data_IF_451410837556
#
_entry.id   IF_451410837556
#
_cell.length_a   1.000
_cell.length_b   1.000
_cell.length_c   1.000
_cell.angle_alpha   90.00
_cell.angle_beta   90.00
_cell.angle_gamma   90.00
#
_symmetry.space_group_name_H-M   'P 1'
#
loop_
_entity.id
_entity.type
_entity.pdbx_description
1 polymer ?
#
# COMPACT_ATOMS: atom_id res chain seq x y z
N UNK A 1 22.75 -4.92 -1.22
CA UNK A 1 21.59 -4.75 -0.50
C UNK A 1 20.98 -4.88 -1.33
N UNK A 2 19.73 -5.83 -0.56
CA UNK A 2 18.68 -6.61 -1.18
C UNK A 2 17.88 -5.76 0.22
N UNK A 3 16.55 -5.24 -0.37
CA UNK A 3 15.75 -5.02 0.22
C UNK A 3 14.82 -5.95 1.15
N UNK A 4 14.58 -5.85 2.45
CA UNK A 4 13.84 -7.06 3.25
C UNK A 4 12.30 -6.48 3.37
N UNK A 5 12.07 -5.85 3.41
CA UNK A 5 10.71 -5.62 3.73
C UNK A 5 10.11 -4.31 3.33
N UNK A 6 9.38 -4.12 2.15
CA UNK A 6 8.65 -2.86 1.73
C UNK A 6 7.31 -2.26 2.27
N UNK A 7 7.07 -0.60 2.72
CA UNK A 7 5.75 -0.29 2.92
C UNK A 7 5.88 0.84 2.06
N UNK A 8 4.43 0.47 1.01
CA UNK A 8 4.06 1.65 0.44
C UNK A 8 2.62 2.01 0.92
N UNK A 9 3.24 2.94 1.42
CA UNK A 9 2.19 3.82 2.00
C UNK A 9 1.44 5.09 1.21
N UNK A 10 -0.07 5.04 0.83
CA UNK A 10 -0.77 5.88 -0.44
C UNK A 10 -0.19 5.82 -1.21
N UNK A 11 0.74 4.85 -2.12
CA UNK A 11 1.32 4.75 -2.90
C UNK A 11 0.71 5.25 -4.11
N UNK A 12 1.39 6.15 -5.19
CA UNK A 12 1.10 6.67 -6.26
C UNK A 12 0.92 5.93 -7.80
N UNK A 13 1.33 4.54 -7.61
CA UNK A 13 1.83 3.81 -9.05
C UNK A 13 0.27 2.64 -9.13
N UNK A 14 0.25 2.64 -10.15
CA UNK A 14 -0.90 2.08 -11.05
C UNK A 14 -1.18 0.50 -10.26
N UNK A 15 -2.15 -0.21 -9.79
CA UNK A 15 -2.28 -1.01 -9.12
C UNK A 15 -2.52 -2.57 -9.96
N UNK A 16 -2.44 -2.25 -11.05
CA UNK A 16 -2.84 -3.10 -12.43
C UNK A 16 -1.76 -3.34 -13.64
N UNK A 17 -0.42 -3.23 -12.71
CA UNK A 17 1.06 -3.01 -13.59
C UNK A 17 1.75 -4.57 -12.94
N UNK A 18 0.91 -5.60 -13.40
CA UNK A 18 1.01 -7.10 -12.79
C UNK A 18 2.26 -7.41 -12.89
N UNK A 19 3.63 -6.90 -14.64
CA UNK A 19 4.53 -7.13 -14.73
C UNK A 19 5.80 -6.76 -13.50
N UNK A 20 5.41 -5.04 -13.56
CA UNK A 20 6.31 -4.77 -12.29
C UNK A 20 6.37 -4.38 -11.11
N UNK A 21 4.96 -4.95 -10.85
CA UNK A 21 4.68 -5.28 -9.51
C UNK A 21 5.73 -7.07 -9.31
N UNK A 22 5.49 -7.58 -10.60
CA UNK A 22 6.28 -8.89 -9.97
C UNK A 22 7.67 -8.89 -10.07
N UNK A 23 8.12 -7.84 -10.75
CA UNK A 23 9.78 -7.55 -10.33
C UNK A 23 9.94 -6.69 -9.74
N UNK A 24 9.00 -6.23 -8.39
CA UNK A 24 9.03 -5.49 -7.77
C UNK A 24 8.89 -6.53 -6.08
N UNK A 25 8.05 -7.29 -6.29
CA UNK A 25 8.19 -8.61 -5.58
C UNK A 25 9.32 -9.69 -5.76
N UNK A 26 9.74 -9.85 -6.85
CA UNK A 26 11.32 -10.23 -6.69
C UNK A 26 12.42 -9.86 -6.39
N UNK A 27 12.25 -8.64 -6.22
CA UNK A 27 13.47 -7.52 -5.61
C UNK A 27 13.39 -7.42 -3.92
N UNK A 28 12.46 -7.93 -3.53
CA UNK A 28 11.94 -7.93 -1.70
C UNK A 28 12.66 -9.16 -1.39
N UNK A 29 13.18 -9.75 -0.25
CA UNK A 29 13.26 -10.80 0.11
C UNK A 29 12.12 -11.22 1.24
N UNK A 30 11.85 -10.43 1.56
CA UNK A 30 10.23 -11.14 2.66
C UNK A 30 8.92 -10.36 2.07
N UNK A 31 8.59 -9.39 2.72
CA UNK A 31 7.24 -9.04 2.18
C UNK A 31 7.15 -7.17 2.17
N UNK A 32 6.54 -7.32 0.58
CA UNK A 32 6.08 -5.50 0.06
C UNK A 32 4.24 -5.74 0.71
N UNK A 33 4.09 -4.54 1.48
CA UNK A 33 3.31 -4.45 2.36
C UNK A 33 2.76 -2.66 1.58
N UNK A 34 1.60 -2.87 0.73
CA UNK A 34 0.59 -1.97 0.10
C UNK A 34 -0.54 -1.92 1.08
N UNK A 35 -0.08 -0.25 1.72
CA UNK A 35 -1.30 0.19 2.68
C UNK A 35 -2.02 1.23 1.81
N UNK A 36 -3.33 0.85 1.72
CA UNK A 36 -4.19 1.70 0.84
C UNK A 36 -5.60 1.68 1.90
N UNK A 37 -5.80 3.34 1.06
CA UNK A 37 -7.31 3.85 1.63
C UNK A 37 -8.07 3.73 0.31
N UNK A 38 -8.87 3.14 0.78
CA UNK A 38 -10.26 3.23 -0.63
C UNK A 38 -11.09 5.03 -0.29
N UNK A 39 -10.74 5.40 0.55
CA UNK A 39 -11.57 6.96 0.56
C UNK A 39 -10.26 8.17 0.64
N UNK A 40 -9.59 7.93 -0.14
CA UNK A 40 -8.30 8.34 -0.16
C UNK A 40 -8.61 10.00 -1.72
N UNK A 41 -8.92 11.10 -1.27
CA UNK A 41 -9.59 11.90 -2.32
C UNK A 41 -8.12 11.91 -3.58
N UNK A 42 -7.25 12.35 -2.20
CA UNK A 42 -6.48 13.10 -3.78
C UNK A 42 -5.81 11.95 -4.47
N UNK A 43 -5.95 10.51 -4.13
CA UNK A 43 -5.24 9.60 -5.52
C UNK A 43 -6.57 9.05 -6.17
N UNK A 44 -8.06 9.33 -5.71
CA UNK A 44 -9.46 9.07 -6.54
C UNK A 44 -9.43 10.22 -7.86
N UNK A 45 -9.08 11.48 -7.38
CA UNK A 45 -9.16 12.12 -8.36
C UNK A 45 -8.14 12.84 -9.23
N UNK A 46 -6.90 13.04 -8.13
CA UNK A 46 -5.53 13.86 -8.95
C UNK A 46 -4.58 12.40 -10.00
N UNK A 47 -4.38 11.31 -9.23
CA UNK A 47 -3.94 10.27 -9.72
C UNK A 47 -5.06 9.80 -11.10
N UNK A 48 -5.56 9.52 -11.08
CA UNK A 48 -6.84 9.14 -11.26
C UNK A 48 -6.86 9.58 -12.83
N UNK A 49 -6.91 11.33 -12.82
CA UNK A 49 -7.13 12.14 -13.70
C UNK A 49 -5.58 12.34 -14.65
N UNK A 50 -4.45 12.20 -14.26
CA UNK A 50 -3.22 11.99 -14.51
C UNK A 50 -3.26 10.48 -15.13
N UNK A 51 -3.51 9.55 -14.81
CA UNK A 51 -3.24 8.12 -15.74
C UNK A 51 -4.46 8.11 -16.08
N UNK A 52 -5.22 8.39 -17.05
CA UNK A 52 -6.57 8.38 -17.69
C UNK A 52 -6.89 7.33 -17.01
N UNK A 53 -7.68 7.63 -15.97
CA UNK A 53 -8.65 6.61 -14.82
C UNK A 53 -8.30 5.24 -14.67
N UNK A 54 -6.76 4.96 -14.84
CA UNK A 54 -6.08 4.03 -13.79
C UNK A 54 -6.29 4.23 -12.33
N UNK A 55 -6.14 2.89 -11.71
CA UNK A 55 -6.31 3.51 -9.91
C UNK A 55 -5.13 3.04 -9.34
N UNK A 56 -4.74 3.94 -8.93
CA UNK A 56 -3.33 3.88 -7.58
C UNK A 56 -3.28 2.90 -6.55
N UNK A 57 -1.99 2.03 -6.32
CA UNK A 57 -2.20 0.76 -5.44
C UNK A 57 -2.47 1.53 -3.81
N UNK A 58 -2.19 2.81 -3.69
CA UNK A 58 -2.60 3.83 -2.79
C UNK A 58 -4.29 3.41 -1.80
N UNK A 59 -5.02 3.20 -2.89
CA UNK A 59 -6.83 3.53 -3.40
C UNK A 59 -7.22 2.07 -2.95
N UNK A 60 -6.34 1.05 -4.00
CA UNK A 60 -6.74 -0.40 -4.04
C UNK A 60 -5.25 -1.21 -3.74
N UNK A 61 -5.83 -2.61 -3.93
CA UNK A 61 -5.43 -4.10 -3.71
C UNK A 61 -4.49 -3.58 -5.15
N UNK A 62 -3.03 -4.16 -4.86
CA UNK A 62 -2.29 -4.80 -6.01
C UNK A 62 -2.81 -5.86 -6.41
N UNK A 63 -2.88 -6.35 -7.60
CA UNK A 63 -3.75 -7.53 -8.57
C UNK A 63 -2.84 -7.90 -9.05
N UNK A 64 -1.72 -8.34 -8.56
CA UNK A 64 -0.88 -9.70 -9.00
C UNK A 64 -0.78 -10.12 -8.33
N UNK A 65 -0.63 -11.40 -8.15
CA UNK A 65 -0.12 -12.54 -7.39
C UNK A 65 1.23 -12.64 -7.62
N UNK A 66 1.63 -12.80 -6.12
CA UNK A 66 3.05 -12.54 -5.52
C UNK A 66 3.25 -13.08 -4.20
N UNK A 67 4.24 -14.22 -3.98
CA UNK A 67 4.58 -14.89 -2.69
C UNK A 67 4.25 -13.72 -1.54
N UNK A 68 5.24 -12.85 -1.76
CA UNK A 68 6.01 -12.13 -1.31
C UNK A 68 4.86 -10.46 -0.71
N UNK A 69 3.47 -9.95 -1.49
CA UNK A 69 2.84 -9.48 -1.43
C UNK A 69 1.43 -9.62 -0.43
N UNK A 70 1.82 -8.81 0.77
CA UNK A 70 0.23 -8.54 1.40
C UNK A 70 -0.14 -6.61 1.20
N UNK A 71 -1.49 -6.80 1.14
CA UNK A 71 -2.07 -5.87 1.07
C UNK A 71 -2.85 -5.21 2.26
N UNK A 72 -2.66 -4.17 3.09
CA UNK A 72 -3.37 -3.53 4.14
C UNK A 72 -4.42 -2.92 4.15
N UNK A 73 -5.80 -3.36 4.29
CA UNK A 73 -6.77 -1.62 4.04
C UNK A 73 -6.81 -1.38 5.57
N UNK A 74 -6.53 0.12 5.42
CA UNK A 74 -6.60 1.20 6.56
C UNK A 74 -7.59 2.21 5.82
N UNK A 75 -8.69 1.76 5.83
CA UNK A 75 -9.57 2.88 5.27
C UNK A 75 -10.33 3.03 6.32
N UNK A 76 -10.64 2.20 7.21
CA UNK A 76 -11.10 2.69 8.28
C UNK A 76 -10.58 3.72 9.77
N UNK A 77 -9.27 3.37 9.68
CA UNK A 77 -8.02 4.21 10.17
C UNK A 77 -8.25 5.09 9.74
N UNK A 78 -8.28 5.80 8.84
CA UNK A 78 -7.64 6.86 7.91
C UNK A 78 -9.30 7.24 7.71
N UNK A 79 -9.48 8.77 7.59
CA UNK A 79 -10.87 9.64 7.07
C UNK A 79 -10.53 10.13 5.55
N UNK A 80 -11.48 9.86 5.45
CA UNK A 80 -11.43 10.23 3.70
C UNK A 80 -11.03 11.62 3.20
N UNK A 81 -10.11 12.33 4.00
CA UNK A 81 -9.09 13.43 4.12
C UNK A 81 -7.75 12.47 3.74
N UNK A 82 -7.65 10.91 4.20
CA UNK A 82 -6.52 10.24 4.30
C UNK A 82 -5.17 10.48 3.75
N UNK A 83 -5.18 11.10 3.01
CA UNK A 83 -3.67 11.11 2.46
C UNK A 83 -3.12 11.22 2.80
N UNK A 84 -2.99 13.21 3.65
CA UNK A 84 -2.32 14.07 4.09
C UNK A 84 -2.07 13.33 6.03
N UNK A 85 -3.17 12.21 6.16
CA UNK A 85 -3.05 11.71 7.37
C UNK A 85 -1.81 10.61 7.99
N UNK A 86 -1.26 9.97 7.09
CA UNK A 86 -0.55 9.35 6.74
C UNK A 86 0.69 9.60 7.70
N UNK A 87 1.53 10.87 7.81
CA UNK A 87 2.72 11.83 8.30
C UNK A 87 2.50 11.13 9.72
N UNK A 88 0.98 11.70 10.18
CA UNK A 88 0.55 11.86 11.74
C UNK A 88 0.14 10.15 12.09
N UNK A 89 0.02 9.44 11.47
CA UNK A 89 -0.34 8.05 12.11
C UNK A 89 0.07 6.70 11.54
N UNK A 90 1.30 7.01 10.76
CA UNK A 90 1.60 5.78 10.24
C UNK A 90 2.19 4.86 11.04
N UNK A 91 3.17 6.05 11.87
CA UNK A 91 3.72 4.69 13.09
C UNK A 91 3.27 4.16 13.82
N UNK A 92 1.65 4.29 14.60
CA UNK A 92 0.53 3.37 15.19
C UNK A 92 0.12 2.73 14.55
N UNK A 93 -0.21 2.87 13.16
CA UNK A 93 -0.27 1.75 11.93
C UNK A 93 0.35 0.63 11.30
N UNK A 94 1.91 1.20 11.50
CA UNK A 94 2.41 -0.03 11.49
C UNK A 94 3.07 -0.39 13.06
N UNK A 95 3.09 0.13 14.11
CA UNK A 95 3.12 -0.78 15.50
C UNK A 95 1.74 -1.49 15.55
N UNK A 96 0.83 -1.44 15.16
CA UNK A 96 -0.80 -2.51 15.36
C UNK A 96 -0.59 -3.22 14.28
N UNK A 97 -0.07 -3.38 13.12
CA UNK A 97 0.03 -4.05 12.52
C UNK A 97 1.54 -4.88 12.68
N UNK A 98 2.52 -4.49 13.25
CA UNK A 98 3.68 -5.24 13.23
C UNK A 98 2.66 -6.79 14.71
N UNK A 99 2.14 -5.59 15.87
CA UNK A 99 1.36 -6.48 17.08
C UNK A 99 0.83 -7.60 16.37
N UNK A 100 0.11 -7.12 15.55
CA UNK A 100 -0.87 -8.30 15.16
C UNK A 100 0.02 -9.37 14.46
N UNK A 101 1.23 -9.42 13.89
CA UNK A 101 1.99 -10.04 13.24
C UNK A 101 3.14 -10.97 13.85
N UNK A 102 3.16 -10.68 15.10
CA UNK A 102 4.07 -10.96 16.19
C UNK A 102 2.98 -12.38 16.68
N UNK A 103 3.72 -13.43 16.90
CA UNK A 103 2.93 -14.59 17.78
C UNK A 103 3.11 -14.27 19.11
N UNK A 104 1.81 -13.82 19.83
CA UNK A 104 2.04 -14.20 21.35
C UNK A 104 2.81 -15.52 21.69
N UNK A 105 3.71 -14.29 22.45
CA UNK A 105 5.07 -15.32 23.44
C UNK A 105 4.44 -15.83 24.26
#
# INVERSE_FOLDING_TARGET
MAIHDCYLVGGAVRCDAKKEWKRAGDAVQGTLFNVYNARDAVLAKLFRFAELNRRACGCRQITSEHRSFCNIDATEFLDTTGHFQYPRCINEFLRDQLALALPTI
#
